data_IF_445720266057
#
_entry.id   IF_445720266057
#
_cell.length_a   1.000
_cell.length_b   1.000
_cell.length_c   1.000
_cell.angle_alpha   90.00
_cell.angle_beta   90.00
_cell.angle_gamma   90.00
#
_symmetry.space_group_name_H-M   'P 1'
#
loop_
_entity.id
_entity.type
_entity.pdbx_description
1 polymer ?
#
# COMPACT_ATOMS: atom_id res chain seq x y z
N UNK A 1 -4.92 23.78 -25.08
CA UNK A 1 -4.01 24.39 -24.25
C UNK A 1 -4.37 23.17 -23.39
N UNK A 2 -3.97 21.90 -23.51
CA UNK A 2 -4.23 20.73 -22.48
C UNK A 2 -3.52 20.91 -21.52
N UNK A 3 -4.24 20.85 -20.28
CA UNK A 3 -3.36 20.78 -18.93
C UNK A 3 -3.01 19.97 -18.40
N UNK A 4 -1.70 19.48 -19.25
CA UNK A 4 -1.21 18.02 -18.29
C UNK A 4 -1.00 18.16 -16.74
N UNK A 5 -2.16 17.67 -16.26
CA UNK A 5 -2.63 17.27 -14.72
C UNK A 5 -1.24 16.41 -14.52
N UNK A 6 0.30 16.65 -14.43
CA UNK A 6 1.16 15.98 -14.24
C UNK A 6 0.94 15.93 -12.10
N UNK A 7 0.64 14.64 -12.17
CA UNK A 7 0.29 13.85 -10.73
C UNK A 7 1.84 13.72 -10.63
N UNK A 8 2.43 14.97 -9.03
CA UNK A 8 3.44 14.46 -8.99
C UNK A 8 3.05 13.30 -8.34
N UNK A 9 3.79 12.00 -8.65
CA UNK A 9 3.79 10.55 -7.88
C UNK A 9 4.43 11.20 -6.40
N UNK A 10 3.20 10.54 -5.33
CA UNK A 10 3.77 10.51 -4.21
C UNK A 10 5.00 9.74 -3.96
N UNK A 11 5.94 10.44 -3.23
CA UNK A 11 7.15 9.34 -3.15
C UNK A 11 6.68 8.75 -2.13
N UNK A 12 6.85 7.14 -3.10
CA UNK A 12 6.72 6.16 -1.81
C UNK A 12 7.86 5.92 -1.12
N UNK A 13 7.61 5.99 0.29
CA UNK A 13 8.55 6.17 1.21
C UNK A 13 8.89 5.11 1.06
N UNK A 14 9.88 4.07 0.38
CA UNK A 14 10.43 2.71 0.48
C UNK A 14 11.15 3.42 2.54
N UNK A 15 10.70 1.81 3.26
CA UNK A 15 10.51 1.67 4.48
C UNK A 15 11.64 0.65 4.40
N UNK A 16 12.76 1.19 4.81
CA UNK A 16 13.58 -0.47 5.29
C UNK A 16 13.88 -0.96 6.60
N UNK A 17 13.76 -2.24 6.53
CA UNK A 17 14.00 -3.05 7.89
C UNK A 17 15.60 -2.89 8.18
N UNK A 18 15.48 -2.64 9.37
CA UNK A 18 17.02 -2.12 9.78
C UNK A 18 18.18 -3.22 10.29
N UNK A 19 17.29 -3.89 10.59
CA UNK A 19 18.12 -5.18 10.94
C UNK A 19 18.64 -5.79 9.81
N UNK A 20 17.64 -6.18 8.09
CA UNK A 20 17.96 -6.75 7.16
C UNK A 20 19.00 -6.31 6.53
N UNK A 21 19.21 -4.72 6.86
CA UNK A 21 19.74 -3.67 6.18
C UNK A 21 20.99 -3.78 6.71
N UNK A 22 21.23 -3.95 7.62
CA UNK A 22 22.54 -4.03 8.62
C UNK A 22 22.89 -5.31 7.94
N UNK A 23 22.67 -6.86 8.30
CA UNK A 23 22.81 -8.12 7.94
C UNK A 23 23.43 -7.75 6.33
N UNK A 24 22.79 -7.46 5.43
CA UNK A 24 23.04 -7.63 4.12
C UNK A 24 24.26 -6.52 3.85
N UNK A 25 24.47 -5.73 4.49
CA UNK A 25 25.73 -4.53 4.65
C UNK A 25 27.04 -5.42 5.43
N UNK A 26 26.52 -6.33 6.06
CA UNK A 26 28.18 -7.17 6.64
C UNK A 26 28.10 -7.72 5.65
N UNK A 27 27.37 -8.57 4.90
CA UNK A 27 27.90 -9.56 3.80
C UNK A 27 28.32 -9.43 3.02
N UNK A 28 28.83 -7.98 2.78
CA UNK A 28 29.61 -7.19 1.46
C UNK A 28 30.60 -6.75 1.79
N UNK A 29 31.82 -7.16 0.36
CA UNK A 29 33.03 -6.75 0.65
C UNK A 29 33.42 -5.38 0.52
N UNK A 30 33.89 -4.21 1.06
CA UNK A 30 33.49 -3.02 0.64
C UNK A 30 35.26 -2.71 0.37
N UNK A 31 35.74 -3.74 -0.22
CA UNK A 31 37.10 -3.02 -0.95
C UNK A 31 37.30 -1.91 -2.21
N UNK A 32 38.07 -1.19 -2.11
CA UNK A 32 38.01 -0.24 -2.89
C UNK A 32 38.87 -0.72 -4.25
N UNK A 33 38.04 -0.74 -5.42
CA UNK A 33 38.89 -1.09 -6.51
C UNK A 33 40.07 0.48 -6.95
N UNK A 34 40.47 -0.47 -7.81
CA UNK A 34 41.72 0.66 -8.60
C UNK A 34 41.27 1.75 -9.25
N UNK A 35 40.52 1.21 -10.07
CA UNK A 35 39.47 1.90 -11.00
C UNK A 35 38.47 2.92 -10.37
N UNK A 36 38.68 4.21 -10.10
CA UNK A 36 37.77 4.62 -8.96
C UNK A 36 36.22 4.86 -9.81
N UNK A 37 36.09 4.58 -11.29
CA UNK A 37 34.78 4.47 -12.33
C UNK A 37 34.28 3.20 -12.26
N UNK A 38 35.18 2.34 -12.20
CA UNK A 38 34.48 1.14 -11.54
C UNK A 38 33.93 0.86 -10.11
N UNK A 39 35.14 1.04 -9.28
CA UNK A 39 34.58 1.06 -8.01
C UNK A 39 33.20 1.84 -7.54
N UNK A 40 33.02 2.83 -8.17
CA UNK A 40 31.76 4.06 -8.12
C UNK A 40 30.66 2.81 -8.39
N UNK A 41 30.54 2.34 -9.60
CA UNK A 41 29.92 1.37 -10.05
C UNK A 41 28.67 0.10 -8.89
N UNK A 42 30.37 -0.50 -8.80
CA UNK A 42 30.15 -1.51 -8.03
C UNK A 42 30.11 -1.53 -6.41
N UNK A 43 30.05 -0.37 -5.84
CA UNK A 43 29.63 0.59 -4.70
C UNK A 43 28.03 0.71 -4.87
N UNK A 44 27.26 1.05 -6.26
CA UNK A 44 25.95 1.24 -6.18
C UNK A 44 25.38 0.47 -6.33
N UNK A 45 26.19 -0.73 -7.15
CA UNK A 45 25.49 -2.20 -6.69
C UNK A 45 25.21 -2.97 -5.68
N UNK A 46 26.34 -2.93 -5.19
CA UNK A 46 26.12 -3.52 -3.92
C UNK A 46 24.98 -3.03 -3.09
N UNK A 47 25.07 -1.54 -2.35
CA UNK A 47 24.06 -0.42 -1.86
C UNK A 47 22.25 -0.56 -2.85
N UNK A 48 22.30 -1.18 -3.79
CA UNK A 48 21.32 -1.48 -4.42
C UNK A 48 20.99 -2.85 -3.98
N UNK A 49 21.37 -3.90 -3.95
CA UNK A 49 21.46 -5.21 -3.51
C UNK A 49 20.71 -5.32 -2.13
N UNK A 50 21.46 -4.41 -1.48
CA UNK A 50 21.10 -4.51 -0.25
C UNK A 50 19.75 -3.63 0.23
N UNK A 51 19.21 -2.26 -0.69
CA UNK A 51 18.56 -1.71 -0.25
C UNK A 51 17.22 -2.47 -1.09
N UNK A 52 16.95 -3.25 -1.96
CA UNK A 52 16.16 -4.09 -2.86
C UNK A 52 16.13 -5.51 -1.18
N UNK A 53 17.18 -5.99 -1.07
CA UNK A 53 16.71 -6.39 0.22
C UNK A 53 16.15 -6.06 1.47
N UNK A 54 16.27 -4.72 1.74
CA UNK A 54 15.91 -4.49 3.08
C UNK A 54 14.82 -3.82 2.67
N UNK A 55 14.21 -3.64 1.40
CA UNK A 55 12.91 -2.95 1.29
C UNK A 55 11.85 -3.78 1.48
N UNK A 56 11.17 -2.77 2.59
CA UNK A 56 9.55 -3.35 3.14
C UNK A 56 8.61 -2.55 1.88
N UNK A 57 7.71 -2.90 1.42
CA UNK A 57 6.43 -2.23 0.78
C UNK A 57 6.03 -1.49 2.09
N UNK A 58 5.86 -0.17 1.83
CA UNK A 58 5.58 0.91 2.42
C UNK A 58 4.13 0.92 2.99
N UNK A 59 4.19 0.56 4.25
CA UNK A 59 2.70 0.21 5.12
C UNK A 59 1.36 0.83 4.72
N UNK A 60 1.73 1.87 4.14
CA UNK A 60 0.65 3.12 4.31
C UNK A 60 -0.77 2.74 3.84
N UNK A 61 -0.99 1.58 3.49
CA UNK A 61 -2.53 1.12 2.97
C UNK A 61 -3.04 -0.18 3.97
N UNK A 62 -2.07 -1.12 4.31
CA UNK A 62 -2.26 -2.31 4.81
C UNK A 62 -2.66 -2.13 6.67
N UNK A 63 -2.15 -1.43 7.31
CA UNK A 63 -2.79 -0.64 8.33
C UNK A 63 -4.32 -0.36 8.12
N UNK A 64 -4.31 0.41 6.99
CA UNK A 64 -6.40 0.81 7.11
C UNK A 64 -7.19 0.03 7.45
N UNK A 65 -7.21 -1.01 7.23
CA UNK A 65 -8.36 -2.25 7.53
C UNK A 65 -7.72 -2.88 8.02
N UNK A 66 -8.87 -3.35 9.14
CA UNK A 66 -8.25 -4.44 10.16
C UNK A 66 -8.35 -5.93 9.80
N UNK A 67 -7.82 -6.71 10.61
CA UNK A 67 -7.66 -8.30 9.62
C UNK A 67 -9.15 -8.41 9.73
N UNK A 68 -9.89 -7.99 10.27
CA UNK A 68 -11.61 -8.56 11.04
C UNK A 68 -12.05 -8.40 9.50
N UNK A 69 -12.34 -6.75 9.18
CA UNK A 69 -12.58 -6.69 8.11
C UNK A 69 -12.43 -7.12 6.73
N UNK A 70 -10.93 -7.22 6.55
CA UNK A 70 -10.94 -8.46 5.85
C UNK A 70 -10.82 -9.70 5.21
N UNK A 71 -11.56 -10.16 6.53
CA UNK A 71 -11.67 -11.68 6.85
C UNK A 71 -13.89 -11.62 6.33
N UNK A 72 -14.30 -10.32 6.39
CA UNK A 72 -15.16 -10.21 5.66
C UNK A 72 -15.77 -9.69 4.57
N UNK A 73 -14.56 -9.31 3.58
CA UNK A 73 -14.40 -9.07 2.27
C UNK A 73 -14.11 -10.64 1.60
N UNK A 74 -13.37 -11.39 2.40
CA UNK A 74 -13.06 -12.34 1.88
C UNK A 74 -14.57 -13.40 1.52
N UNK A 75 -15.14 -13.14 3.04
CA UNK A 75 -16.59 -13.99 3.44
C UNK A 75 -17.55 -13.27 1.98
N UNK A 76 -17.45 -12.16 1.62
CA UNK A 76 -18.64 -11.70 0.98
C UNK A 76 -18.31 -11.73 -0.48
N UNK A 77 -16.78 -12.31 -0.76
CA UNK A 77 -16.67 -12.62 -1.83
C UNK A 77 -16.75 -14.03 -2.40
N UNK A 78 -17.04 -14.96 -1.32
CA UNK A 78 -16.87 -16.27 -1.16
C UNK A 78 -19.02 -16.55 -1.72
N UNK A 79 -19.99 -15.53 -0.64
CA UNK A 79 -21.09 -15.79 -1.74
C UNK A 79 -21.48 -14.92 -2.14
N UNK A 80 -20.96 -14.32 -3.14
CA UNK A 80 -21.07 -13.90 -4.72
C UNK A 80 -20.53 -14.97 -5.64
N UNK A 81 -19.61 -15.75 -5.17
CA UNK A 81 -18.98 -16.21 -6.46
C UNK A 81 -20.10 -17.96 -6.00
N UNK A 82 -20.43 -18.03 -5.16
CA UNK A 82 -22.03 -19.10 -4.55
C UNK A 82 -23.12 -19.07 -5.16
N UNK A 83 -22.99 -19.78 -5.95
CA UNK A 83 -24.36 -20.06 -7.16
C UNK A 83 -26.05 -20.66 -6.05
N UNK A 84 -25.42 -21.19 -4.69
CA UNK A 84 -26.44 -21.76 -3.92
C UNK A 84 -26.64 -20.13 -2.74
N UNK A 85 -25.83 -19.39 -2.83
CA UNK A 85 -25.76 -18.63 -1.91
C UNK A 85 -27.69 -17.69 -1.77
N UNK A 86 -28.25 -17.25 -0.50
CA UNK A 86 -29.11 -16.51 -1.16
C UNK A 86 -28.90 -15.11 -1.23
N UNK A 87 -29.96 -14.37 -1.76
CA UNK A 87 -30.01 -12.86 -1.99
C UNK A 87 -30.12 -12.13 -0.44
N UNK A 88 -30.26 -12.45 0.77
CA UNK A 88 -30.76 -12.17 1.93
C UNK A 88 -29.15 -12.30 2.62
N UNK A 89 -28.35 -13.62 2.63
CA UNK A 89 -27.16 -13.49 2.60
C UNK A 89 -26.02 -12.94 1.85
N UNK A 90 -26.15 -12.36 0.80
CA UNK A 90 -25.57 -11.57 0.00
C UNK A 90 -25.29 -9.75 0.56
N UNK A 91 -26.86 -9.80 0.56
CA UNK A 91 -27.55 -8.05 1.27
C UNK A 91 -26.46 -8.07 2.71
N UNK A 92 -26.75 -9.17 3.45
CA UNK A 92 -26.54 -9.17 4.84
C UNK A 92 -24.99 -8.57 5.03
N UNK A 93 -24.00 -9.87 4.21
CA UNK A 93 -22.82 -10.04 4.35
C UNK A 93 -22.14 -8.49 3.45
N UNK A 94 -23.00 -7.57 2.34
CA UNK A 94 -22.49 -6.83 2.08
C UNK A 94 -22.74 -5.27 2.89
N UNK A 95 -23.58 -5.36 3.56
CA UNK A 95 -24.03 -4.24 4.56
C UNK A 95 -22.76 -4.34 6.00
N UNK A 96 -22.45 -5.42 6.12
CA UNK A 96 -21.72 -5.53 7.42
C UNK A 96 -20.19 -5.40 7.00
N UNK A 97 -20.01 -5.35 5.86
CA UNK A 97 -18.57 -5.06 4.84
C UNK A 97 -18.46 -3.87 4.85
N UNK A 98 -19.72 -3.06 4.36
CA UNK A 98 -19.43 -1.40 4.23
C UNK A 98 -19.55 -0.53 5.95
N UNK A 99 -20.20 -0.77 6.68
CA UNK A 99 -20.00 -1.07 7.50
C UNK A 99 -18.77 -0.77 8.17
N UNK A 100 -17.99 -2.05 8.49
CA UNK A 100 -17.19 -2.35 9.24
C UNK A 100 -15.58 -1.98 8.24
N UNK A 101 -15.64 -1.65 7.02
CA UNK A 101 -15.17 -0.77 6.20
C UNK A 101 -14.81 1.01 6.84
N UNK A 102 -16.22 1.32 6.55
CA UNK A 102 -16.38 3.13 6.83
C UNK A 102 -16.19 3.05 8.45
N UNK A 103 -16.47 1.82 9.48
CA UNK A 103 -15.70 2.28 10.82
C UNK A 103 -14.31 2.22 10.99
N UNK A 104 -13.45 0.93 10.35
CA UNK A 104 -11.72 1.23 10.00
C UNK A 104 -11.25 2.32 9.32
N UNK A 105 -11.92 2.64 8.35
CA UNK A 105 -11.09 4.18 7.55
C UNK A 105 -11.12 5.46 8.44
N UNK A 106 -13.01 5.39 9.76
CA UNK A 106 -12.91 6.90 10.25
C UNK A 106 -12.16 6.57 11.46
N UNK A 107 -11.81 5.10 12.41
CA UNK A 107 -10.73 4.92 13.07
C UNK A 107 -9.42 5.20 12.63
N UNK A 108 -8.79 4.81 11.86
CA UNK A 108 -7.74 5.57 11.09
C UNK A 108 -7.36 6.61 10.74
N UNK A 109 -8.12 7.54 10.26
CA UNK A 109 -8.51 9.05 10.40
C UNK A 109 -8.00 9.70 11.41
N UNK A 110 -9.13 9.48 12.44
CA UNK A 110 -9.09 9.43 13.29
C UNK A 110 -7.42 9.37 14.11
N UNK A 111 -6.77 8.62 14.09
CA UNK A 111 -5.78 8.05 14.68
C UNK A 111 -4.61 8.48 13.90
N UNK A 112 -4.06 8.96 12.68
CA UNK A 112 -3.46 9.73 11.61
C UNK A 112 -3.78 10.96 12.42
N UNK A 113 -4.95 11.81 12.91
CA UNK A 113 -4.87 13.21 13.23
C UNK A 113 -4.46 13.35 14.25
N UNK A 114 -4.35 12.15 15.90
CA UNK A 114 -4.00 12.42 16.92
C UNK A 114 -2.37 12.48 16.97
N UNK A 115 -1.92 11.39 15.95
CA UNK A 115 -0.09 11.53 15.84
C UNK A 115 -0.34 12.30 14.79
N UNK A 116 -0.65 12.67 14.46
CA UNK A 116 -0.38 14.31 14.07
C UNK A 116 0.26 15.57 15.34
N UNK A 117 -1.11 15.15 15.65
CA UNK A 117 -0.77 16.50 16.85
C UNK A 117 -0.05 15.54 18.17
N UNK A 118 0.30 14.67 18.36
CA UNK A 118 1.21 14.16 19.17
C UNK A 118 2.88 14.45 18.90
N UNK A 119 3.11 14.60 17.12
CA UNK A 119 4.10 14.86 16.90
C UNK A 119 4.88 16.30 16.97
N UNK A 120 3.42 17.14 16.79
CA UNK A 120 3.34 18.46 16.53
C UNK A 120 3.48 18.96 14.92
N UNK A 121 3.12 17.80 14.19
CA UNK A 121 3.29 18.44 12.78
C UNK A 121 1.69 18.85 12.13
N UNK A 122 2.06 19.66 10.98
CA UNK A 122 1.37 20.53 10.97
C UNK A 122 0.07 19.63 10.32
N UNK A 123 -1.18 20.36 10.95
CA UNK A 123 -3.02 19.49 10.40
C UNK A 123 -2.97 20.01 9.13
N UNK A 124 -2.58 21.16 8.44
CA UNK A 124 -2.81 20.95 6.39
C UNK A 124 -2.32 19.84 5.92
N UNK A 125 -0.43 19.69 6.28
CA UNK A 125 -0.07 18.28 5.94
C UNK A 125 -0.24 17.24 6.03
N UNK A 126 -1.07 16.57 7.60
CA UNK A 126 -1.84 15.47 7.25
C UNK A 126 -3.23 15.39 6.89
N UNK A 127 -3.84 16.39 6.88
CA UNK A 127 -5.15 16.68 5.66
C UNK A 127 -4.86 16.58 4.39
N UNK A 128 -3.66 16.87 3.78
CA UNK A 128 -3.36 16.41 2.48
C UNK A 128 -3.32 15.16 1.99
N UNK A 129 -2.21 14.54 3.41
CA UNK A 129 -2.03 13.13 2.63
C UNK A 129 -3.18 11.90 3.31
N UNK A 130 -4.12 12.26 4.10
CA UNK A 130 -5.43 11.83 4.07
C UNK A 130 -6.09 11.59 2.58
N UNK A 131 -5.89 12.40 2.07
CA UNK A 131 -6.68 12.88 0.64
C UNK A 131 -5.96 11.83 -0.34
N UNK A 132 -4.68 11.99 -0.25
CA UNK A 132 -4.18 10.73 -1.47
C UNK A 132 -4.36 9.48 -0.80
N UNK A 133 -5.24 9.23 0.37
CA UNK A 133 -5.74 7.81 0.49
C UNK A 133 -7.01 7.84 0.16
N UNK A 134 -7.69 8.99 -0.11
CA UNK A 134 -9.02 8.83 -1.04
C UNK A 134 -8.91 8.63 -2.00
N UNK A 135 -8.19 8.84 -2.59
CA UNK A 135 -8.60 8.68 -4.55
C UNK A 135 -8.67 7.25 -4.63
N UNK A 136 -10.03 7.12 -4.85
CA UNK A 136 -10.12 5.75 -5.68
C UNK A 136 -9.26 5.15 -6.40
N UNK A 137 -9.45 3.39 -6.29
CA UNK A 137 -8.28 2.80 -7.49
C UNK A 137 -8.72 2.83 -8.40
N UNK A 138 -8.25 3.22 -9.65
CA UNK A 138 -8.44 3.50 -11.27
C UNK A 138 -7.71 2.44 -11.45
N UNK A 139 -7.85 1.40 -11.54
CA UNK A 139 -6.58 0.19 -11.91
C UNK A 139 -6.69 -0.98 -10.81
N UNK A 140 -6.87 -2.72 -10.89
CA UNK A 140 -6.29 -3.27 -10.62
C UNK A 140 -5.79 -4.51 -11.72
N UNK A 141 -5.15 -5.34 -11.24
CA UNK A 141 -4.35 -6.53 -11.93
C UNK A 141 -5.03 -7.52 -11.86
N UNK A 142 -5.63 -8.32 -12.66
CA UNK A 142 -6.70 -9.58 -12.37
C UNK A 142 -5.65 -10.85 -12.44
N UNK A 143 -6.28 -11.52 -11.65
CA UNK A 143 -5.68 -12.75 -11.79
C UNK A 143 -5.00 -13.55 -12.55
N UNK A 144 -4.92 -13.40 -13.67
CA UNK A 144 -4.70 -13.19 -15.25
C UNK A 144 -3.07 -12.10 -15.76
N UNK A 145 -2.76 -11.73 -14.44
CA UNK A 145 -1.88 -10.31 -14.63
C UNK A 145 -2.62 -9.38 -15.30
N UNK A 146 -3.60 -9.28 -15.96
CA UNK A 146 -3.79 -8.01 -17.42
C UNK A 146 -4.50 -7.08 -16.29
N UNK A 147 -4.20 -5.90 -16.19
CA UNK A 147 -4.52 -4.57 -15.75
C UNK A 147 -6.24 -4.53 -16.53
N UNK A 148 -6.83 -4.19 -15.27
CA UNK A 148 -8.14 -3.67 -15.51
C UNK A 148 -8.69 -2.56 -14.81
N UNK A 149 -9.29 -1.66 -15.76
CA UNK A 149 -9.97 -0.17 -15.58
C UNK A 149 -11.36 -0.37 -15.31
N UNK A 150 -11.95 -1.28 -15.64
CA UNK A 150 -13.29 -1.82 -15.68
C UNK A 150 -13.94 -1.58 -14.41
N UNK A 151 -14.60 -0.76 -13.25
CA UNK A 151 -15.27 -1.11 -12.09
C UNK A 151 -16.21 -1.99 -11.73
N UNK A 152 -16.94 -2.58 -12.78
CA UNK A 152 -17.61 -4.18 -12.38
C UNK A 152 -16.32 -5.28 -11.91
N UNK A 153 -15.36 -5.09 -13.00
CA UNK A 153 -14.00 -6.15 -12.87
C UNK A 153 -13.46 -5.68 -11.79
N UNK A 154 -12.78 -4.60 -11.09
CA UNK A 154 -12.60 -4.30 -10.32
C UNK A 154 -13.30 -4.99 -8.54
N UNK A 155 -14.55 -4.87 -8.75
CA UNK A 155 -15.49 -4.97 -7.70
C UNK A 155 -15.46 -6.78 -7.48
N UNK A 156 -15.18 -6.92 -8.90
CA UNK A 156 -15.27 -9.06 -8.43
C UNK A 156 -14.03 -9.37 -8.42
N UNK A 157 -12.47 -8.31 -8.47
CA UNK A 157 -11.42 -8.66 -7.82
C UNK A 157 -11.36 -8.64 -6.33
N UNK A 158 -12.11 -7.52 -5.62
CA UNK A 158 -11.95 -7.45 -4.05
C UNK A 158 -13.47 -8.06 -3.28
#
# INVERSE_FOLDING_TARGET
MEKNICHRGGRKEVVYDDTILAESLSEHNWDIAEDPTEDYKVLLEKLRVCADRASKPGTTNLERISKATKELLVKRRALRLDPHASRIEQLTANASCRRALHEDLQKFRRNKIMKAVEGKRSLKMCRRDLREYSVPMTALKNEDEIVTFSHREMECMV
#
